data_IF_543120345581
#
_entry.id   IF_543120345581
#
_cell.length_a   1.000
_cell.length_b   1.000
_cell.length_c   1.000
_cell.angle_alpha   90.00
_cell.angle_beta   90.00
_cell.angle_gamma   90.00
#
_symmetry.space_group_name_H-M   'P 1'
#
loop_
_entity.id
_entity.type
_entity.pdbx_description
1 polymer ?
#
# COMPACT_ATOMS: atom_id res chain seq x y z
N UNK A 1 19.80 14.64 10.29
CA UNK A 1 19.49 14.55 8.60
C UNK A 1 19.71 13.32 8.47
N UNK A 2 19.17 11.27 8.91
CA UNK A 2 19.45 10.61 8.16
C UNK A 2 19.24 10.28 6.80
N UNK A 3 20.45 9.72 6.55
CA UNK A 3 20.53 9.84 4.75
C UNK A 3 20.37 8.48 4.38
N UNK A 4 19.77 8.55 3.18
CA UNK A 4 18.88 7.77 2.94
C UNK A 4 19.65 5.64 2.60
N UNK A 5 20.76 6.55 2.47
CA UNK A 5 22.16 5.04 2.02
C UNK A 5 21.86 4.54 3.69
N UNK A 6 21.71 5.28 5.21
CA UNK A 6 22.24 4.90 6.24
C UNK A 6 20.92 3.84 6.53
N UNK A 7 19.73 4.47 6.31
CA UNK A 7 18.01 4.05 6.30
C UNK A 7 18.19 3.00 5.44
N UNK A 8 18.71 2.78 4.37
CA UNK A 8 19.02 1.27 3.66
C UNK A 8 19.85 0.03 4.34
N UNK A 9 20.76 0.44 4.61
CA UNK A 9 21.94 -0.63 5.13
C UNK A 9 21.47 -0.55 6.61
N UNK A 10 20.16 0.29 7.82
CA UNK A 10 20.46 -0.53 8.54
C UNK A 10 18.62 -1.35 8.36
N UNK A 11 17.91 -1.46 7.58
CA UNK A 11 17.09 -2.22 7.01
C UNK A 11 17.54 -3.52 6.91
N UNK A 12 18.42 -2.95 5.82
CA UNK A 12 19.33 -4.49 5.32
C UNK A 12 19.54 -5.56 6.59
N UNK A 13 20.21 -5.03 7.79
CA UNK A 13 20.86 -5.52 8.82
C UNK A 13 19.81 -6.26 9.78
N UNK A 14 18.86 -5.12 10.14
CA UNK A 14 17.39 -6.29 10.43
C UNK A 14 16.80 -7.26 10.21
N UNK A 15 16.68 -6.96 8.86
CA UNK A 15 16.00 -8.18 7.63
C UNK A 15 16.76 -9.90 7.91
N UNK A 16 18.31 -9.51 7.61
CA UNK A 16 19.48 -10.88 8.00
C UNK A 16 19.09 -11.06 9.22
N UNK A 17 18.81 -10.53 10.73
CA UNK A 17 18.48 -10.55 11.57
C UNK A 17 17.24 -11.41 12.06
N UNK A 18 16.52 -10.65 11.32
CA UNK A 18 14.38 -11.19 11.32
C UNK A 18 14.63 -12.75 10.62
N UNK A 19 15.63 -13.07 9.94
CA UNK A 19 15.61 -14.13 8.83
C UNK A 19 16.59 -15.49 9.79
N UNK A 20 17.36 -14.49 10.57
CA UNK A 20 18.14 -15.88 11.63
C UNK A 20 17.57 -16.15 12.43
N UNK A 21 16.73 -15.15 13.69
CA UNK A 21 16.19 -15.53 14.30
C UNK A 21 14.82 -16.69 13.95
N UNK A 22 14.10 -16.39 12.44
CA UNK A 22 13.43 -17.43 12.62
C UNK A 22 13.80 -18.52 12.37
N UNK A 23 15.40 -18.86 11.79
CA UNK A 23 15.94 -19.88 11.36
C UNK A 23 15.72 -20.78 12.84
N UNK A 24 16.42 -19.73 13.81
CA UNK A 24 16.82 -20.75 14.87
C UNK A 24 15.89 -20.86 15.74
N UNK A 25 14.98 -19.94 15.37
CA UNK A 25 12.92 -21.02 16.26
C UNK A 25 12.82 -21.76 15.25
N UNK A 26 12.83 -21.75 14.42
CA UNK A 26 12.55 -22.72 13.24
C UNK A 26 13.01 -24.43 14.02
N UNK A 27 14.33 -24.59 13.75
CA UNK A 27 15.11 -25.89 13.89
C UNK A 27 15.29 -26.10 15.73
N UNK A 28 15.64 -25.38 16.33
CA UNK A 28 15.25 -25.16 17.76
C UNK A 28 14.50 -26.61 18.00
N UNK A 29 14.91 -27.23 18.51
CA UNK A 29 14.02 -28.24 19.73
C UNK A 29 13.55 -28.16 21.03
N UNK A 30 14.72 -27.20 21.53
CA UNK A 30 14.31 -26.66 22.80
C UNK A 30 13.38 -25.62 22.99
N UNK A 31 12.31 -25.84 23.78
CA UNK A 31 11.10 -24.77 24.13
C UNK A 31 12.20 -23.69 24.47
N UNK A 32 12.20 -24.16 25.54
CA UNK A 32 13.42 -22.36 25.87
C UNK A 32 13.94 -21.65 24.98
N UNK A 33 14.57 -22.18 24.48
CA UNK A 33 15.56 -21.73 23.21
C UNK A 33 14.47 -21.21 22.49
N UNK A 34 13.54 -21.83 21.66
CA UNK A 34 12.76 -21.18 20.40
C UNK A 34 11.80 -20.44 21.22
N UNK A 35 11.56 -20.20 22.47
CA UNK A 35 10.99 -18.79 23.11
C UNK A 35 11.83 -17.98 22.99
N UNK A 36 13.14 -18.09 23.20
CA UNK A 36 14.23 -16.86 23.60
C UNK A 36 14.23 -16.48 22.05
N UNK A 37 14.91 -17.11 21.23
CA UNK A 37 14.76 -16.53 19.81
C UNK A 37 13.35 -16.07 18.95
N UNK A 38 12.41 -16.28 19.48
CA UNK A 38 11.16 -15.83 19.34
C UNK A 38 10.67 -14.45 19.60
N UNK A 39 11.43 -14.13 20.86
CA UNK A 39 11.01 -12.81 21.44
C UNK A 39 12.13 -12.00 20.99
N UNK A 40 13.43 -12.44 20.39
CA UNK A 40 14.65 -11.63 19.75
C UNK A 40 13.60 -11.11 18.50
N UNK A 41 12.87 -12.08 17.51
CA UNK A 41 12.38 -12.24 16.69
C UNK A 41 11.46 -10.92 16.52
N UNK A 42 10.71 -11.41 17.80
CA UNK A 42 9.48 -10.08 17.51
C UNK A 42 9.99 -8.83 18.16
N UNK A 43 10.97 -8.66 18.65
CA UNK A 43 11.86 -7.16 18.69
C UNK A 43 12.44 -6.79 17.61
N UNK A 44 12.90 -7.47 16.62
CA UNK A 44 13.57 -6.76 15.59
C UNK A 44 12.45 -6.77 14.80
N UNK A 45 11.26 -7.44 14.73
CA UNK A 45 9.80 -7.19 13.68
C UNK A 45 9.63 -5.93 14.25
N UNK A 46 9.63 -5.34 15.24
CA UNK A 46 8.60 -4.08 15.76
C UNK A 46 10.14 -3.33 15.46
N UNK A 47 10.89 -3.24 15.40
CA UNK A 47 11.52 -2.54 15.12
C UNK A 47 11.19 -1.78 13.79
N UNK A 48 11.62 -3.09 12.67
CA UNK A 48 10.96 -3.02 11.43
C UNK A 48 9.68 -2.40 11.18
N UNK A 49 8.66 -2.22 12.03
CA UNK A 49 7.45 -1.39 12.32
C UNK A 49 7.75 -0.29 12.25
N UNK A 50 8.35 0.40 13.51
CA UNK A 50 8.37 1.31 13.95
C UNK A 50 9.43 2.39 12.01
N UNK A 51 10.30 1.82 11.85
CA UNK A 51 11.10 2.21 10.57
C UNK A 51 10.14 2.51 9.39
N UNK A 52 9.25 1.71 9.38
CA UNK A 52 8.46 1.88 8.27
C UNK A 52 7.54 2.54 8.22
N UNK A 53 6.79 2.84 9.74
CA UNK A 53 5.92 4.10 10.15
C UNK A 53 6.62 5.09 9.90
N UNK A 54 7.95 5.36 10.41
CA UNK A 54 8.79 7.00 10.26
C UNK A 54 8.88 7.17 9.01
N UNK A 55 9.24 6.24 8.17
CA UNK A 55 9.32 6.57 6.84
C UNK A 55 7.91 6.45 6.05
N UNK A 56 6.44 6.12 6.38
CA UNK A 56 5.28 6.53 5.85
C UNK A 56 5.19 8.00 6.23
N UNK A 57 4.97 8.45 7.81
CA UNK A 57 4.70 9.64 8.39
C UNK A 57 5.59 10.95 8.01
N UNK A 58 6.70 10.81 7.58
CA UNK A 58 7.65 11.38 6.39
C UNK A 58 7.40 11.73 5.34
N UNK A 59 6.41 10.77 4.46
CA UNK A 59 6.15 10.87 3.29
C UNK A 59 4.50 11.77 3.36
N UNK A 60 3.76 11.97 4.12
CA UNK A 60 2.79 12.74 4.02
C UNK A 60 2.90 13.74 4.79
N UNK A 61 3.55 14.34 5.12
CA UNK A 61 4.14 16.14 5.28
C UNK A 61 4.82 16.80 4.17
N UNK A 62 4.57 16.22 2.82
CA UNK A 62 5.34 16.60 1.45
C UNK A 62 5.24 16.41 -0.01
N UNK A 63 4.06 15.56 -0.25
CA UNK A 63 3.35 15.02 -1.37
C UNK A 63 2.29 15.81 -1.35
N UNK A 64 2.11 17.24 -2.31
CA UNK A 64 0.94 18.23 -2.52
C UNK A 64 -0.19 16.68 -2.99
N UNK A 65 -1.41 16.25 -2.74
CA UNK A 65 -2.15 15.56 -3.07
C UNK A 65 -2.47 15.85 -4.44
N UNK A 66 -1.89 15.11 -5.58
CA UNK A 66 -1.96 15.29 -6.80
C UNK A 66 -3.69 14.89 -7.26
N UNK A 67 -3.87 16.63 -7.46
CA UNK A 67 -5.45 17.01 -8.08
C UNK A 67 -5.32 16.40 -9.50
N UNK A 68 -6.44 15.84 -10.10
CA UNK A 68 -7.10 15.35 -11.48
C UNK A 68 -7.96 16.22 -11.81
N UNK A 69 -8.08 17.04 -13.17
CA UNK A 69 -9.73 16.63 -14.02
C UNK A 69 -10.23 15.71 -14.30
N UNK A 70 -11.31 15.86 -14.79
CA UNK A 70 -12.20 14.59 -15.58
C UNK A 70 -11.25 14.34 -16.56
N UNK A 71 -11.03 14.97 -17.53
CA UNK A 71 -9.83 14.89 -18.97
C UNK A 71 -8.38 14.57 -18.60
N UNK A 72 -8.25 14.85 -16.99
CA UNK A 72 -6.80 14.16 -16.95
C UNK A 72 -6.63 12.55 -16.25
N UNK A 73 -8.13 12.34 -15.67
CA UNK A 73 -8.63 10.82 -14.83
C UNK A 73 -8.59 10.01 -16.12
N UNK A 74 -9.50 10.35 -17.36
CA UNK A 74 -9.95 9.82 -18.56
C UNK A 74 -8.78 9.57 -19.16
N UNK A 75 -7.44 9.85 -19.44
CA UNK A 75 -6.09 8.88 -19.31
C UNK A 75 -5.51 7.93 -18.71
N UNK A 76 -5.94 7.87 -17.62
CA UNK A 76 -5.61 6.72 -16.59
C UNK A 76 -6.67 5.63 -16.40
N UNK A 77 -6.97 4.83 -17.68
CA UNK A 77 -7.97 3.99 -18.16
C UNK A 77 -7.33 2.56 -18.02
N UNK A 78 -6.22 2.01 -17.86
CA UNK A 78 -5.53 0.97 -17.77
C UNK A 78 -5.10 0.56 -18.86
N UNK A 79 -5.15 1.08 -20.41
CA UNK A 79 -4.92 0.99 -21.56
C UNK A 79 -3.46 1.78 -21.83
N UNK A 80 -2.64 0.74 -22.31
CA UNK A 80 -0.90 0.95 -22.58
C UNK A 80 -0.31 0.58 -21.87
N UNK A 81 0.40 1.72 -21.58
CA UNK A 81 1.17 1.95 -20.75
C UNK A 81 0.88 2.78 -19.12
N UNK A 82 -0.12 3.06 -19.22
CA UNK A 82 -1.20 3.85 -18.22
C UNK A 82 -1.72 2.59 -17.18
N UNK A 83 -1.65 3.27 -15.72
CA UNK A 83 -2.60 2.68 -14.88
C UNK A 83 -3.78 2.85 -14.94
N UNK A 84 -4.51 1.79 -14.25
CA UNK A 84 -5.79 2.26 -14.21
C UNK A 84 -6.22 3.02 -13.04
N UNK A 85 -7.30 4.20 -12.81
CA UNK A 85 -7.41 4.71 -11.98
C UNK A 85 -9.26 5.12 -12.00
N UNK A 86 -9.63 4.57 -10.55
CA UNK A 86 -11.15 5.52 -10.63
C UNK A 86 -11.48 6.62 -9.56
N UNK A 87 -12.44 7.50 -9.76
CA UNK A 87 -12.61 8.72 -8.40
C UNK A 87 -13.63 8.08 -7.65
N UNK A 88 -13.70 8.21 -6.17
CA UNK A 88 -15.07 7.70 -5.84
C UNK A 88 -14.61 8.80 -4.44
N UNK A 89 -16.10 9.51 -4.58
CA UNK A 89 -16.64 10.53 -3.40
C UNK A 89 -14.81 11.57 -3.23
N UNK A 90 -14.62 12.01 -5.07
CA UNK A 90 -13.27 12.84 -5.05
C UNK A 90 -12.47 12.45 -4.59
N UNK A 91 -11.94 11.03 -3.96
CA UNK A 91 -10.42 10.62 -4.35
C UNK A 91 -10.37 9.44 -5.14
N UNK A 92 -9.11 9.76 -5.70
CA UNK A 92 -8.78 8.96 -7.00
C UNK A 92 -7.80 7.89 -6.35
N UNK A 93 -8.25 6.47 -6.49
CA UNK A 93 -7.57 5.19 -6.39
C UNK A 93 -7.12 4.43 -7.35
N UNK A 94 -5.88 4.02 -7.11
CA UNK A 94 -4.95 3.36 -8.24
C UNK A 94 -5.58 1.37 -7.80
N UNK A 95 -6.77 1.15 -9.34
CA UNK A 95 -7.04 -0.27 -9.12
C UNK A 95 -6.37 -1.12 -10.47
N UNK A 96 -4.98 -0.67 -10.76
CA UNK A 96 -4.04 -1.37 -11.39
C UNK A 96 -3.55 -2.85 -10.81
N UNK A 97 -3.51 -3.08 -9.81
CA UNK A 97 -3.15 -4.11 -9.42
C UNK A 97 -4.15 -5.13 -8.82
N UNK A 98 -5.16 -4.30 -8.67
CA UNK A 98 -6.13 -5.01 -8.28
C UNK A 98 -7.44 -6.27 -9.22
N UNK A 99 -7.27 -7.61 -9.15
CA UNK A 99 -7.68 -8.76 -9.77
C UNK A 99 -9.20 -7.93 -10.20
N UNK A 100 -10.07 -7.69 -9.60
CA UNK A 100 -11.36 -7.47 -9.79
C UNK A 100 -11.38 -6.51 -11.01
N UNK A 101 -10.24 -5.58 -11.27
CA UNK A 101 -9.88 -4.64 -12.53
C UNK A 101 -9.12 -5.05 -13.24
N UNK A 102 -9.33 -6.36 -13.56
CA UNK A 102 -8.20 -6.83 -14.87
C UNK A 102 -8.59 -6.26 -16.21
N UNK A 103 -7.59 -5.62 -16.98
CA UNK A 103 -8.17 -4.97 -18.33
C UNK A 103 -8.80 -3.31 -17.76
N UNK A 104 -8.41 -3.21 -17.07
CA UNK A 104 -8.92 -1.87 -16.62
C UNK A 104 -10.57 -1.83 -16.67
N UNK A 105 -11.37 -2.84 -16.45
CA UNK A 105 -12.87 -2.71 -16.35
C UNK A 105 -12.84 -3.78 -14.85
N UNK A 106 -14.63 -3.64 -14.70
CA UNK A 106 -15.19 -4.29 -13.46
C UNK A 106 -16.91 -3.98 -13.57
N UNK A 107 -17.12 -5.17 -14.09
CA UNK A 107 -19.07 -5.48 -14.36
C UNK A 107 -19.15 -4.23 -15.61
N UNK A 108 -18.58 -3.95 -16.54
CA UNK A 108 -19.20 -2.86 -17.58
C UNK A 108 -18.81 -1.54 -17.15
N UNK A 109 -18.13 -1.15 -16.06
CA UNK A 109 -17.44 0.05 -16.07
C UNK A 109 -15.82 -0.36 -16.23
N UNK A 110 -15.39 1.22 -16.40
CA UNK A 110 -14.29 1.39 -16.84
C UNK A 110 -13.35 2.48 -15.82
N UNK A 111 -11.89 1.93 -16.13
CA UNK A 111 -11.17 2.88 -15.53
C UNK A 111 -10.88 4.25 -15.92
N UNK A 112 -10.76 5.51 -15.37
CA UNK A 112 -10.37 6.83 -16.09
C UNK A 112 -11.68 7.56 -15.57
N UNK A 113 -12.80 6.91 -14.64
CA UNK A 113 -13.66 7.69 -14.26
C UNK A 113 -13.86 7.83 -12.42
N UNK A 114 -15.02 8.88 -12.89
CA UNK A 114 -15.73 9.40 -11.17
C UNK A 114 -16.92 8.23 -11.01
N UNK A 115 -16.92 7.34 -10.41
CA UNK A 115 -18.01 5.95 -10.03
C UNK A 115 -18.34 6.48 -9.01
N UNK A 116 -18.52 7.36 -8.61
CA UNK A 116 -18.94 7.60 -6.88
C UNK A 116 -20.52 7.16 -7.27
N UNK A 117 -21.40 6.93 -7.96
CA UNK A 117 -22.81 7.10 -8.09
C UNK A 117 -22.85 5.36 -8.43
N UNK A 118 -22.07 4.21 -9.29
CA UNK A 118 -21.89 3.16 -9.48
C UNK A 118 -21.31 2.46 -7.94
N UNK A 119 -20.37 3.21 -7.51
CA UNK A 119 -20.10 2.44 -6.50
C UNK A 119 -21.06 2.97 -4.79
N UNK A 120 -21.67 3.73 -5.20
CA UNK A 120 -23.10 4.20 -3.96
C UNK A 120 -23.79 3.11 -4.30
N UNK A 121 -23.95 2.58 -5.33
CA UNK A 121 -25.51 1.65 -6.07
C UNK A 121 -24.95 0.21 -5.77
N UNK A 122 -23.85 0.04 -6.26
CA UNK A 122 -23.42 -1.16 -5.89
C UNK A 122 -22.69 -2.00 -4.65
N UNK A 123 -21.95 -0.60 -4.04
CA UNK A 123 -21.67 -1.73 -2.85
C UNK A 123 -22.29 -0.62 -1.65
N UNK A 124 -23.44 -0.14 -1.88
CA UNK A 124 -24.12 1.23 -0.46
C UNK A 124 -23.20 2.08 -0.15
N UNK A 125 -21.92 2.44 -0.53
CA UNK A 125 -20.88 3.53 -0.50
C UNK A 125 -20.44 2.44 0.82
N UNK A 126 -19.92 0.93 1.06
CA UNK A 126 -19.38 0.68 1.94
C UNK A 126 -17.76 0.73 1.42
N UNK A 127 -17.20 1.79 2.71
CA UNK A 127 -15.84 2.16 2.45
C UNK A 127 -14.84 1.21 2.68
N UNK A 128 -15.12 -0.06 3.68
CA UNK A 128 -13.82 -1.42 3.39
C UNK A 128 -13.36 -1.98 2.09
N UNK A 129 -14.45 -1.60 0.68
CA UNK A 129 -14.43 -1.83 -0.47
C UNK A 129 -12.97 -1.50 -1.11
N UNK A 130 -12.92 -0.03 -0.75
CA UNK A 130 -11.66 0.82 -1.05
C UNK A 130 -10.49 0.53 0.29
N UNK A 131 -10.48 0.40 1.27
CA UNK A 131 -9.42 0.69 2.19
C UNK A 131 -8.01 0.26 2.34
N UNK A 132 -7.95 -0.76 1.08
CA UNK A 132 -6.87 -1.32 0.26
C UNK A 132 -6.45 -1.09 -0.76
N UNK A 133 -6.88 0.26 -0.88
CA UNK A 133 -6.65 0.75 -2.67
C UNK A 133 -5.90 1.76 -2.26
N UNK A 134 -4.62 1.66 -3.02
CA UNK A 134 -4.07 3.47 -2.93
C UNK A 134 -4.70 4.38 -3.51
N UNK A 135 -4.36 5.63 -2.27
CA UNK A 135 -4.74 6.61 -2.99
C UNK A 135 -3.77 7.56 -3.41
N UNK A 136 -3.88 8.01 -4.24
CA UNK A 136 -3.41 8.55 -5.54
C UNK A 136 -3.47 9.80 -6.00
N UNK A 137 -4.39 10.82 -5.18
CA UNK A 137 -5.32 11.90 -5.38
C UNK A 137 -6.29 12.75 -5.22
N UNK A 138 -7.06 13.56 -5.65
CA UNK A 138 -8.22 13.63 -5.68
C UNK A 138 -8.52 14.60 -6.72
N UNK A 139 -10.08 14.15 -6.97
CA UNK A 139 -10.78 14.69 -8.52
C UNK A 139 -11.18 16.15 -8.06
N UNK A 140 -10.61 17.29 -9.06
CA UNK A 140 -10.94 18.67 -8.45
C UNK A 140 -12.50 18.84 -9.76
N UNK A 141 -12.91 19.68 -8.39
CA UNK A 141 -14.42 19.83 -8.90
C UNK A 141 -14.28 20.95 -9.62
#
# INVERSE_FOLDING_TARGET
>A
MNNKCDLSQELYRIQIKIFHYRQLTIFSLCPYQRNYYLNLLLREMEVLKNIKERCTSNRESSEKQKEFTIEELAKYNGAGELPAYVAVNGVVYDVSMNTTWAGGTHFGLYAGKDLTKQFSSCHLGTPIVLSNLPKVGILKK
#
